data_IF_439221548754
#
_entry.id   IF_439221548754
#
_cell.length_a   1.000
_cell.length_b   1.000
_cell.length_c   1.000
_cell.angle_alpha   90.00
_cell.angle_beta   90.00
_cell.angle_gamma   90.00
#
_symmetry.space_group_name_H-M   'P 1'
#
loop_
_entity.id
_entity.type
_entity.pdbx_description
1 polymer ?
#
# COMPACT_ATOMS: atom_id res chain seq x y z
N UNK A 1 5.79 -26.02 12.52
CA UNK A 1 5.59 -24.40 12.90
C UNK A 1 6.86 -23.68 12.36
N UNK A 2 7.33 -23.17 11.71
CA UNK A 2 8.31 -22.56 11.63
C UNK A 2 7.88 -20.84 12.19
N UNK A 3 9.43 -20.24 13.12
CA UNK A 3 9.07 -19.21 13.71
C UNK A 3 8.98 -18.23 12.73
N UNK A 4 7.47 -17.47 12.58
CA UNK A 4 7.07 -16.34 11.52
C UNK A 4 8.60 -15.14 11.89
N UNK A 5 9.71 -14.98 11.29
CA UNK A 5 10.54 -14.41 10.94
C UNK A 5 9.72 -12.30 11.36
N UNK A 6 10.09 -11.96 12.74
CA UNK A 6 9.19 -10.77 12.52
C UNK A 6 9.47 -10.10 11.54
N UNK A 7 8.25 -9.33 11.04
CA UNK A 7 7.99 -8.47 9.44
C UNK A 7 8.75 -7.41 9.71
N UNK A 8 9.67 -6.92 9.90
CA UNK A 8 10.67 -5.70 10.16
C UNK A 8 10.98 -5.04 8.16
N UNK A 9 10.69 -3.97 8.49
CA UNK A 9 10.86 -3.06 7.27
C UNK A 9 10.07 -1.82 6.77
N UNK A 10 9.57 -1.55 5.68
CA UNK A 10 8.46 -0.56 5.13
C UNK A 10 8.10 -0.69 4.04
N UNK A 11 7.20 -0.12 3.91
CA UNK A 11 6.42 -0.65 2.54
C UNK A 11 6.13 0.98 2.00
N UNK A 12 6.21 1.38 0.27
CA UNK A 12 5.83 2.41 0.01
C UNK A 12 5.15 2.23 -0.97
N UNK A 13 3.50 2.77 -1.06
CA UNK A 13 2.51 2.33 -1.85
C UNK A 13 2.66 3.84 -3.11
N UNK A 14 2.54 3.61 -4.25
CA UNK A 14 2.58 4.74 -5.30
C UNK A 14 0.92 4.37 -5.66
N UNK A 15 0.06 5.47 -5.51
CA UNK A 15 -1.38 5.55 -5.50
C UNK A 15 -1.77 6.22 -6.73
N UNK A 16 -2.07 5.56 -7.67
CA UNK A 16 -3.01 6.80 -8.64
C UNK A 16 -4.61 6.39 -8.65
N UNK A 17 -5.16 7.65 -8.18
CA UNK A 17 -6.70 7.92 -7.87
C UNK A 17 -7.17 8.88 -9.06
N UNK A 18 -8.45 8.48 -9.34
CA UNK A 18 -9.13 8.82 -10.35
C UNK A 18 -9.41 10.52 -9.50
N UNK A 19 -10.78 10.97 -10.32
CA UNK A 19 -10.88 12.02 -10.33
C UNK A 19 -12.24 12.13 -9.25
N UNK A 20 -13.17 10.80 -9.28
CA UNK A 20 -14.34 10.78 -8.24
C UNK A 20 -13.36 9.75 -7.06
N UNK A 21 -12.42 9.52 -6.69
CA UNK A 21 -11.09 10.16 -5.70
C UNK A 21 -11.07 8.19 -5.34
N UNK A 22 -11.36 7.50 -6.53
CA UNK A 22 -10.88 6.05 -6.37
C UNK A 22 -9.79 5.79 -6.63
N UNK A 23 -9.03 4.78 -6.02
CA UNK A 23 -7.66 4.12 -6.23
C UNK A 23 -7.92 3.47 -7.69
N UNK A 24 -7.31 3.70 -8.71
CA UNK A 24 -7.40 2.81 -10.11
C UNK A 24 -6.30 1.98 -10.05
N UNK A 25 -4.69 2.43 -9.56
CA UNK A 25 -3.87 1.49 -9.16
C UNK A 25 -3.10 1.89 -8.23
N UNK A 26 -2.31 0.59 -7.90
CA UNK A 26 -1.15 0.29 -6.60
C UNK A 26 -0.12 -0.05 -7.12
N UNK A 27 1.15 0.38 -6.65
CA UNK A 27 2.57 -0.04 -6.84
C UNK A 27 3.12 0.33 -5.54
N UNK A 28 3.50 -0.87 -4.87
CA UNK A 28 4.05 -1.35 -4.26
C UNK A 28 5.40 -1.42 -4.07
N UNK A 29 6.10 -1.33 -3.14
CA UNK A 29 7.62 -1.33 -2.78
C UNK A 29 8.03 -1.90 -1.50
N UNK A 30 8.46 -2.69 -0.91
CA UNK A 30 8.62 -3.13 0.35
C UNK A 30 10.02 -3.61 0.63
N UNK A 31 10.76 -3.27 1.80
CA UNK A 31 11.77 -3.27 2.41
C UNK A 31 12.16 -5.29 3.15
N UNK A 32 10.96 -5.05 2.68
CA UNK A 32 10.66 -6.50 2.92
C UNK A 32 10.29 -8.04 2.17
N UNK A 33 11.09 -8.91 2.52
CA UNK A 33 10.40 -10.41 1.78
C UNK A 33 9.58 -11.66 1.84
N UNK A 34 7.97 -10.41 1.99
CA UNK A 34 6.85 -11.49 2.29
C UNK A 34 5.52 -10.66 1.07
N UNK A 35 5.77 -11.53 -0.14
CA UNK A 35 4.81 -11.09 -0.93
C UNK A 35 3.44 -11.28 -1.01
N UNK A 36 3.17 -12.55 0.54
CA UNK A 36 1.39 -12.46 0.76
C UNK A 36 0.81 -11.74 2.02
N UNK A 37 1.83 -10.64 2.16
CA UNK A 37 1.43 -9.72 3.36
C UNK A 37 1.21 -8.19 2.20
N UNK A 38 2.88 -8.42 1.26
CA UNK A 38 2.30 -7.22 0.15
C UNK A 38 0.99 -6.94 -0.72
N UNK A 39 0.73 -8.43 -1.00
CA UNK A 39 -0.88 -8.46 -1.67
C UNK A 39 -1.57 -8.29 -0.90
N UNK A 40 -1.78 -8.63 0.29
CA UNK A 40 -2.86 -7.93 1.49
C UNK A 40 -3.20 -6.34 1.24
N UNK A 41 -2.29 -6.05 1.84
CA UNK A 41 -2.03 -4.52 1.81
C UNK A 41 -2.17 -3.99 0.71
N UNK A 42 -2.03 -4.43 -0.62
CA UNK A 42 -2.20 -3.99 -2.07
C UNK A 42 -3.51 -4.01 -2.01
N UNK A 43 -4.79 -5.09 -1.67
CA UNK A 43 -6.14 -5.73 -1.96
C UNK A 43 -6.77 -4.56 -1.18
N UNK A 44 -6.17 -4.61 0.27
CA UNK A 44 -6.90 -3.25 1.11
C UNK A 44 -6.61 -1.50 0.55
N UNK A 45 -5.49 -1.49 -0.17
CA UNK A 45 -5.50 0.00 -0.95
C UNK A 45 -6.11 -0.35 -1.65
N UNK A 46 -6.59 -1.07 -2.62
CA UNK A 46 -7.62 -0.41 -3.68
C UNK A 46 -8.76 -0.55 -3.29
N UNK A 47 -8.94 -0.50 -2.08
CA UNK A 47 -10.53 -0.35 -1.50
C UNK A 47 -10.42 1.27 -0.56
N UNK A 48 -9.36 1.87 -0.84
CA UNK A 48 -9.28 3.34 -0.25
C UNK A 48 -10.33 4.02 -1.01
N UNK A 49 -10.37 4.98 -0.66
CA UNK A 49 -11.27 6.42 -0.97
C UNK A 49 -11.14 8.05 -0.69
N UNK A 50 -10.58 8.62 -1.55
CA UNK A 50 -9.81 9.85 -1.21
C UNK A 50 -11.37 10.96 -1.36
N UNK A 51 -10.98 11.76 -1.15
CA UNK A 51 -11.73 13.21 -1.50
C UNK A 51 -11.64 13.05 -3.04
N UNK A 52 -12.55 14.21 -3.63
CA UNK A 52 -13.08 13.83 -5.00
C UNK A 52 -11.94 15.55 -4.99
N UNK A 53 -11.39 15.18 -6.40
CA UNK A 53 -10.26 15.61 -6.52
C UNK A 53 -10.58 16.68 -8.21
N UNK A 54 -10.18 17.80 -8.19
CA UNK A 54 -9.84 18.82 -9.50
C UNK A 54 -8.84 18.28 -10.49
N UNK A 55 -8.01 17.60 -9.86
CA UNK A 55 -6.82 16.77 -10.97
C UNK A 55 -6.80 15.42 -10.32
N UNK A 56 -6.11 14.41 -11.76
CA UNK A 56 -5.70 13.14 -11.35
C UNK A 56 -3.79 13.19 -10.82
N UNK A 57 -3.89 13.13 -9.69
CA UNK A 57 -2.67 13.40 -9.05
C UNK A 57 -1.91 11.92 -8.78
N UNK A 58 -0.87 11.68 -8.89
CA UNK A 58 -0.23 10.71 -7.97
C UNK A 58 0.07 10.96 -6.41
N UNK A 59 -0.40 10.13 -5.55
CA UNK A 59 -0.53 10.21 -4.04
C UNK A 59 0.68 8.91 -4.05
N UNK A 60 1.84 9.14 -3.21
CA UNK A 60 2.76 8.00 -2.64
C UNK A 60 2.87 8.10 -0.96
N UNK A 61 2.24 7.02 -0.62
CA UNK A 61 2.28 6.63 0.68
C UNK A 61 3.43 5.70 1.35
N UNK A 62 3.69 6.49 2.62
CA UNK A 62 4.95 5.56 3.16
C UNK A 62 4.39 5.08 4.90
N UNK A 63 4.10 3.50 4.92
CA UNK A 63 4.21 3.31 6.19
C UNK A 63 4.92 2.10 6.53
N UNK A 64 5.33 2.51 7.90
CA UNK A 64 6.71 1.46 8.55
C UNK A 64 5.73 0.43 9.03
N UNK A 65 6.82 -0.57 8.74
CA UNK A 65 5.59 -1.98 9.55
C UNK A 65 6.71 -2.18 10.80
N UNK A 66 6.30 -2.75 11.89
CA UNK A 66 6.47 -3.96 12.66
C UNK A 66 5.74 -4.14 13.38
N UNK A 67 5.74 -6.01 13.32
CA UNK A 67 5.42 -7.36 14.00
C UNK A 67 6.20 -6.46 15.28
N UNK A 68 5.15 -6.53 16.55
CA UNK A 68 5.62 -6.45 17.79
C UNK A 68 5.34 -8.02 18.01
#
# INVERSE_FOLDING_TARGET
>A
REANPALVGSIRLELQITLDGRVKRVQPYATFDAPAVVDCIVKAAILWAFPVRTSGDVITVIAPYSLQ
#
